data_IF_310511243089
#
_entry.id   IF_310511243089
#
_cell.length_a   1.000
_cell.length_b   1.000
_cell.length_c   1.000
_cell.angle_alpha   90.00
_cell.angle_beta   90.00
_cell.angle_gamma   90.00
#
_symmetry.space_group_name_H-M   'P 1'
#
loop_
_entity.id
_entity.type
_entity.pdbx_description
1 polymer ?
#
# COMPACT_ATOMS: atom_id res chain seq x y z
N UNK A 1 -0.73 -13.89 -13.69
CA UNK A 1 -0.16 -12.45 -13.41
C UNK A 1 1.03 -12.79 -12.21
N UNK A 2 1.98 -12.06 -12.54
CA UNK A 2 3.47 -11.81 -12.33
C UNK A 2 3.39 -10.69 -11.01
N UNK A 3 4.29 -10.45 -10.49
CA UNK A 3 4.48 -9.66 -9.40
C UNK A 3 4.49 -8.38 -9.90
N UNK A 4 5.33 -8.51 -11.16
CA UNK A 4 5.58 -7.26 -12.10
C UNK A 4 4.19 -6.71 -12.63
N UNK A 5 3.28 -7.52 -12.90
CA UNK A 5 1.75 -6.84 -13.63
C UNK A 5 1.43 -6.04 -11.91
N UNK A 6 0.98 -6.90 -10.79
CA UNK A 6 0.68 -6.73 -10.01
C UNK A 6 1.02 -5.09 -9.51
N UNK A 7 2.27 -4.66 -9.21
CA UNK A 7 3.04 -3.58 -9.32
C UNK A 7 2.82 -2.46 -9.93
N UNK A 8 2.03 -2.98 -11.45
CA UNK A 8 2.02 -1.88 -12.35
C UNK A 8 0.87 -1.33 -11.91
N UNK A 9 -0.05 -2.69 -11.68
CA UNK A 9 -1.92 -2.04 -11.31
C UNK A 9 -2.03 -0.96 -10.30
N UNK A 10 -0.97 -1.52 -9.55
CA UNK A 10 -1.16 -0.50 -7.80
C UNK A 10 -0.50 0.85 -8.43
N UNK A 11 0.23 1.08 -9.34
CA UNK A 11 1.20 2.48 -9.84
C UNK A 11 0.36 3.22 -10.74
N UNK A 12 -0.97 2.16 -11.45
CA UNK A 12 -2.27 3.28 -12.38
C UNK A 12 -3.08 3.29 -11.44
N UNK A 13 -3.62 2.63 -10.47
CA UNK A 13 -3.95 3.33 -9.16
C UNK A 13 -3.43 4.38 -8.60
N UNK A 14 -2.32 4.39 -8.52
CA UNK A 14 -2.01 5.76 -7.60
C UNK A 14 -2.31 6.80 -8.46
N UNK A 15 -2.06 6.51 -10.04
CA UNK A 15 -1.81 7.54 -10.77
C UNK A 15 -3.29 8.51 -11.30
N UNK A 16 -4.24 7.11 -11.09
CA UNK A 16 -5.58 7.77 -11.49
C UNK A 16 -6.30 7.98 -10.29
N UNK A 17 -5.89 8.12 -8.95
CA UNK A 17 -6.48 8.28 -8.24
C UNK A 17 -7.17 7.67 -6.90
N UNK A 18 -7.67 5.93 -7.77
CA UNK A 18 -8.01 4.81 -6.97
C UNK A 18 -7.81 4.88 -5.41
N UNK A 19 -6.47 4.69 -5.74
CA UNK A 19 -5.52 4.15 -4.50
C UNK A 19 -4.75 5.70 -4.05
N UNK A 20 -5.00 5.66 -2.66
CA UNK A 20 -3.84 6.47 -1.73
C UNK A 20 -2.52 6.02 -1.87
N UNK A 21 -1.43 6.99 -2.25
CA UNK A 21 0.17 6.82 -2.41
C UNK A 21 0.43 6.16 -0.81
N UNK A 22 -0.22 6.35 0.39
CA UNK A 22 0.16 5.46 1.55
C UNK A 22 -0.44 3.72 1.74
N UNK A 23 -1.88 3.71 0.90
CA UNK A 23 -2.25 2.34 0.54
C UNK A 23 -1.31 1.83 -0.33
N UNK A 24 -1.03 2.16 -1.06
CA UNK A 24 0.35 1.79 -2.22
C UNK A 24 1.37 1.61 -1.52
N UNK A 25 2.34 2.16 -1.05
CA UNK A 25 3.66 1.44 -0.45
C UNK A 25 3.17 0.31 0.46
N UNK A 26 2.38 0.59 1.50
CA UNK A 26 2.07 -0.70 2.17
C UNK A 26 1.50 -1.46 1.59
N UNK A 27 0.91 -1.66 0.29
CA UNK A 27 0.58 -3.13 -0.77
C UNK A 27 1.95 -3.73 -1.19
N UNK A 28 2.30 -2.38 -1.60
CA UNK A 28 3.99 -2.83 -2.25
C UNK A 28 5.14 -3.62 -1.03
N UNK A 29 4.78 -3.22 0.11
CA UNK A 29 6.22 -3.02 0.96
C UNK A 29 5.62 -4.90 1.29
N UNK A 30 4.55 -5.21 1.44
CA UNK A 30 4.02 -6.81 1.80
C UNK A 30 4.30 -7.57 0.42
N UNK A 31 4.00 -7.19 -0.82
CA UNK A 31 4.29 -8.15 -1.54
C UNK A 31 5.61 -8.21 -1.99
N UNK A 32 6.32 -7.08 -1.18
CA UNK A 32 8.34 -6.88 -1.84
C UNK A 32 8.74 -7.81 -0.66
N UNK A 33 7.90 -8.45 0.59
CA UNK A 33 8.08 -8.85 1.81
C UNK A 33 9.40 -7.51 2.70
N UNK A 34 8.92 -6.62 2.13
CA UNK A 34 9.48 -5.44 2.98
C UNK A 34 8.65 -5.41 4.15
N UNK A 35 9.13 -5.29 5.52
CA UNK A 35 8.57 -5.05 6.89
C UNK A 35 8.22 -3.37 6.97
N UNK A 36 6.54 -2.95 6.81
CA UNK A 36 5.96 -1.43 6.60
C UNK A 36 6.60 -0.91 7.73
N UNK A 37 7.19 -1.42 8.87
CA UNK A 37 8.10 -0.75 10.13
C UNK A 37 9.47 0.42 8.90
N UNK A 38 9.74 -0.38 7.67
CA UNK A 38 10.99 0.06 7.46
C UNK A 38 10.49 1.54 5.94
N UNK A 39 9.09 1.51 6.07
CA UNK A 39 8.86 2.01 4.61
C UNK A 39 8.17 3.44 5.30
N UNK A 40 7.82 3.53 6.69
CA UNK A 40 7.57 4.76 7.78
C UNK A 40 5.88 5.04 7.33
N UNK A 41 5.69 3.87 6.93
CA UNK A 41 3.90 3.83 6.71
C UNK A 41 3.54 2.50 8.05
N UNK A 42 3.56 3.18 9.15
CA UNK A 42 3.42 2.55 10.44
C UNK A 42 1.62 1.95 10.13
N UNK A 43 1.78 0.57 10.36
CA UNK A 43 -0.08 -0.08 10.60
C UNK A 43 -0.78 0.71 11.28
N UNK A 44 -0.33 1.30 12.36
CA UNK A 44 -1.12 2.38 13.67
C UNK A 44 -1.93 3.39 12.91
N UNK A 45 -1.43 3.77 11.34
CA UNK A 45 -1.74 4.88 10.53
C UNK A 45 -3.34 4.15 9.82
N UNK A 46 -3.82 2.84 9.55
CA UNK A 46 -5.04 2.16 9.03
C UNK A 46 -5.90 2.07 10.26
N UNK A 47 -5.67 1.87 11.46
CA UNK A 47 -6.75 2.06 12.28
C UNK A 47 -7.09 3.27 13.37
N UNK A 48 -7.45 4.21 12.48
CA UNK A 48 -8.41 5.13 12.51
C UNK A 48 -9.85 5.04 12.29
N UNK A 49 -10.45 3.80 13.07
CA UNK A 49 -12.12 4.23 12.87
C UNK A 49 -12.95 3.51 14.20
N UNK A 50 -13.03 4.22 15.15
CA UNK A 50 -13.40 4.22 16.61
C UNK A 50 -14.83 4.33 15.88
N UNK A 51 -15.73 3.34 15.54
CA UNK A 51 -16.99 3.16 15.29
C UNK A 51 -17.43 3.06 16.57
N UNK A 52 -17.86 4.10 17.57
CA UNK A 52 -18.71 4.02 18.07
C UNK A 52 -19.99 3.40 18.54
#
# INVERSE_FOLDING_TARGET
MTQHDLLALIEEGVDNGRISPALAAFITAELLGVEAYETGYSDDLLIETPVQ
#
